data_IF_649920342313
#
_entry.id   IF_649920342313
#
_cell.length_a   1.000
_cell.length_b   1.000
_cell.length_c   1.000
_cell.angle_alpha   90.00
_cell.angle_beta   90.00
_cell.angle_gamma   90.00
#
_symmetry.space_group_name_H-M   'P 1'
#
loop_
_entity.id
_entity.type
_entity.pdbx_description
1 polymer ?
#
# COMPACT_ATOMS: atom_id res chain seq x y z
N UNK A 1 -14.86 -5.02 5.30
CA UNK A 1 -16.16 -4.69 4.58
C UNK A 1 -16.40 -2.93 5.66
N UNK A 2 -15.91 -2.20 5.00
CA UNK A 2 -15.87 -0.48 5.67
C UNK A 2 -17.38 0.08 5.87
N UNK A 3 -17.73 0.60 6.89
CA UNK A 3 -18.99 1.45 6.99
C UNK A 3 -18.88 2.23 6.24
N UNK A 4 -20.00 3.18 5.63
CA UNK A 4 -19.95 3.96 5.06
C UNK A 4 -19.98 5.74 6.02
N UNK A 5 -19.78 6.74 5.61
CA UNK A 5 -19.70 7.69 6.82
C UNK A 5 -18.35 7.94 7.90
N UNK A 6 -17.80 6.20 7.84
CA UNK A 6 -16.74 6.18 9.22
C UNK A 6 -15.40 6.46 8.65
N UNK A 7 -15.01 6.99 9.70
CA UNK A 7 -13.14 6.93 10.08
C UNK A 7 -12.34 5.30 9.76
N UNK A 8 -11.64 5.30 9.20
CA UNK A 8 -10.84 4.36 9.26
C UNK A 8 -9.65 4.70 10.17
N UNK A 9 -9.75 3.46 11.29
CA UNK A 9 -8.58 3.18 12.35
C UNK A 9 -7.71 2.67 11.72
N UNK A 10 -6.47 3.15 12.48
CA UNK A 10 -5.24 2.58 12.49
C UNK A 10 -5.65 0.86 12.42
N UNK A 11 -4.80 -0.44 11.93
CA UNK A 11 -4.83 -1.11 12.06
C UNK A 11 -3.22 -1.29 11.98
N UNK A 12 -2.51 -2.26 13.50
CA UNK A 12 -1.68 -2.92 13.08
C UNK A 12 -0.92 -3.36 12.09
N UNK A 13 0.44 -3.09 11.64
CA UNK A 13 0.90 -3.58 10.18
C UNK A 13 0.19 -3.06 9.09
N UNK A 14 -0.68 -1.83 8.97
CA UNK A 14 -1.90 -1.84 7.50
C UNK A 14 -0.98 -0.51 7.69
N UNK A 15 -0.66 -0.43 6.67
CA UNK A 15 -0.39 1.20 5.46
C UNK A 15 -0.89 1.27 4.72
N UNK A 16 -1.44 2.59 3.96
CA UNK A 16 -2.14 2.71 3.14
C UNK A 16 -1.25 4.44 2.46
N UNK A 17 -2.18 3.88 0.89
CA UNK A 17 -1.22 5.36 -0.45
C UNK A 17 -2.47 5.21 -0.95
N UNK A 18 -2.40 6.55 -1.25
CA UNK A 18 -3.71 7.23 -2.72
C UNK A 18 -3.12 6.32 -3.35
N UNK A 19 -4.13 5.31 -4.45
CA UNK A 19 -4.00 4.34 -5.48
C UNK A 19 -2.99 5.12 -6.73
N UNK A 20 -3.15 7.09 -7.00
CA UNK A 20 -2.24 7.46 -7.42
C UNK A 20 -1.01 7.16 -7.46
N UNK A 21 -0.43 6.72 -6.57
CA UNK A 21 1.13 6.21 -5.96
C UNK A 21 1.05 5.14 -6.09
N UNK A 22 0.47 4.24 -6.71
CA UNK A 22 0.68 2.66 -6.64
C UNK A 22 1.69 2.30 -8.04
N UNK A 23 2.97 2.63 -7.90
CA UNK A 23 3.62 2.29 -9.05
C UNK A 23 4.96 1.82 -8.51
N UNK A 24 6.11 1.22 -9.39
CA UNK A 24 7.67 1.20 -9.55
C UNK A 24 7.81 1.61 -7.94
N UNK A 25 7.82 2.56 -7.65
CA UNK A 25 8.42 3.54 -6.36
C UNK A 25 7.51 4.12 -5.74
N UNK A 26 7.52 3.94 -4.65
CA UNK A 26 6.31 3.58 -3.88
C UNK A 26 7.00 4.71 -2.56
N UNK A 27 6.17 5.89 -2.71
CA UNK A 27 6.47 6.60 -1.01
C UNK A 27 6.40 5.96 0.58
N UNK A 28 6.97 6.35 1.42
CA UNK A 28 6.63 5.53 2.88
C UNK A 28 4.50 5.83 2.97
N UNK A 29 4.69 4.43 3.32
CA UNK A 29 2.86 4.07 3.56
C UNK A 29 2.65 5.11 5.01
N UNK A 30 1.10 5.64 5.06
CA UNK A 30 0.88 5.99 6.48
C UNK A 30 -0.23 4.81 7.36
N UNK A 31 -0.35 5.55 8.19
CA UNK A 31 -1.08 4.41 9.07
C UNK A 31 -2.41 4.59 8.84
N UNK A 32 -3.03 5.71 8.40
CA UNK A 32 -4.36 5.83 8.15
C UNK A 32 -4.36 6.51 6.89
N UNK A 33 -5.92 6.68 5.92
CA UNK A 33 -5.52 7.33 4.87
C UNK A 33 -5.41 9.39 5.14
N UNK A 34 -5.84 9.39 6.14
CA UNK A 34 -5.90 11.14 6.47
C UNK A 34 -4.41 11.47 6.98
N UNK A 35 -3.30 10.66 7.42
CA UNK A 35 -2.28 10.61 7.19
C UNK A 35 -1.32 11.38 6.34
N UNK A 36 -2.47 11.61 4.91
CA UNK A 36 -1.74 11.96 3.68
C UNK A 36 -2.58 13.65 3.60
N UNK A 37 -3.28 13.95 4.75
CA UNK A 37 -3.71 15.71 4.60
C UNK A 37 -2.87 16.37 4.99
N UNK A 38 -2.79 17.35 4.30
CA UNK A 38 -1.50 18.57 4.93
C UNK A 38 -2.83 20.09 4.15
N UNK A 39 -1.98 21.09 4.78
CA UNK A 39 -2.64 22.35 4.82
C UNK A 39 -1.47 23.06 4.67
N UNK A 40 -1.50 23.81 3.02
CA UNK A 40 -0.93 25.01 2.82
C UNK A 40 -0.85 26.18 3.22
N UNK A 41 0.04 27.00 2.95
CA UNK A 41 -0.31 28.54 3.36
C UNK A 41 -1.17 29.17 2.62
N UNK A 42 -1.74 28.62 1.54
CA UNK A 42 -2.75 29.12 0.30
C UNK A 42 -4.14 28.57 1.45
N UNK A 43 -4.08 27.91 2.47
CA UNK A 43 -5.15 27.34 3.25
C UNK A 43 -6.00 26.22 2.24
N UNK A 44 -5.35 25.95 1.41
CA UNK A 44 -6.26 24.54 0.82
C UNK A 44 -5.89 23.31 1.56
N UNK A 45 -6.06 22.65 1.34
CA UNK A 45 -6.50 21.01 1.64
C UNK A 45 -5.52 20.20 0.67
N UNK A 46 -4.49 19.54 1.07
CA UNK A 46 -3.46 18.47 -0.09
C UNK A 46 -3.61 16.92 0.12
N UNK A 47 -3.76 16.28 -0.05
CA UNK A 47 -3.40 15.11 -0.04
C UNK A 47 -2.36 14.36 -1.35
N UNK A 48 -1.39 13.99 -0.30
CA UNK A 48 -0.29 13.47 -0.88
C UNK A 48 1.24 13.95 0.06
N UNK A 49 1.94 13.79 -0.67
CA UNK A 49 3.52 13.62 0.07
C UNK A 49 3.93 15.15 0.57
N UNK A 50 4.12 15.87 1.72
CA UNK A 50 4.69 17.18 2.15
C UNK A 50 5.85 17.38 1.00
N UNK A 51 5.96 18.73 -0.03
CA UNK A 51 7.37 18.66 -0.34
C UNK A 51 8.57 18.53 0.25
N UNK A 52 8.50 18.59 1.37
CA UNK A 52 9.67 18.27 2.60
C UNK A 52 10.38 17.15 2.06
N UNK A 53 9.01 16.18 2.02
CA UNK A 53 9.50 14.58 1.95
C UNK A 53 9.66 14.25 0.60
N UNK A 54 9.55 14.82 -0.52
CA UNK A 54 9.89 14.14 -1.33
C UNK A 54 10.31 15.07 -2.46
N UNK A 55 11.29 15.57 -3.32
CA UNK A 55 12.04 16.29 -4.54
C UNK A 55 10.94 15.63 -5.68
N UNK A 56 9.53 16.27 -5.65
CA UNK A 56 8.62 16.30 -7.01
C UNK A 56 8.32 14.61 -7.46
N UNK A 57 8.92 14.12 -6.66
CA UNK A 57 8.41 12.63 -7.38
C UNK A 57 6.63 12.12 -7.08
N UNK A 58 6.30 12.69 -5.58
CA UNK A 58 5.21 12.48 -5.23
C UNK A 58 4.51 13.50 -5.51
N UNK A 59 3.58 14.09 -6.35
CA UNK A 59 3.10 15.66 -5.86
C UNK A 59 1.81 15.40 -5.35
N UNK A 60 1.58 16.38 -4.33
CA UNK A 60 0.20 16.70 -3.53
C UNK A 60 -0.41 16.88 -4.64
N UNK A 61 -1.90 16.49 -4.59
CA UNK A 61 -2.53 17.26 -5.29
C UNK A 61 -3.55 18.01 -4.39
N UNK A 62 -4.66 19.15 -4.73
CA UNK A 62 -5.95 19.44 -3.72
C UNK A 62 -6.82 18.43 -3.88
N UNK A 63 -7.33 18.71 -2.41
CA UNK A 63 -8.89 17.96 -2.34
C UNK A 63 -9.76 19.08 -1.85
N UNK A 64 -10.84 18.71 -2.36
CA UNK A 64 -12.21 19.42 -1.99
C UNK A 64 -13.42 18.93 -1.39
N UNK A 65 -14.18 19.44 -0.50
CA UNK A 65 -15.17 19.05 0.06
C UNK A 65 -15.65 18.11 -0.78
N UNK A 66 -16.20 16.99 -0.27
CA UNK A 66 -16.88 15.92 -0.89
C UNK A 66 -15.85 15.07 -2.02
N UNK A 67 -14.83 15.92 -2.34
CA UNK A 67 -14.35 15.02 -3.30
C UNK A 67 -13.53 13.18 -3.09
N UNK A 68 -13.40 12.58 -3.90
CA UNK A 68 -13.45 11.16 -3.89
C UNK A 68 -12.35 10.79 -4.26
N UNK A 69 -11.34 9.93 -3.17
CA UNK A 69 -9.61 9.81 -3.59
C UNK A 69 -10.21 8.38 -2.90
N UNK A 70 -9.15 7.81 -4.21
CA UNK A 70 -8.96 6.05 -3.99
C UNK A 70 -7.57 5.56 -3.16
N UNK A 71 -7.94 4.94 -2.08
CA UNK A 71 -6.68 4.51 -1.67
C UNK A 71 -6.33 2.56 -0.73
N UNK A 72 -5.57 2.78 -1.54
CA UNK A 72 -4.94 1.44 -1.39
C UNK A 72 -4.44 0.85 -0.41
N UNK A 73 -5.23 -0.20 1.18
CA UNK A 73 -4.61 -0.34 2.27
C UNK A 73 -3.76 -1.58 1.68
N UNK A 74 -1.99 -1.92 2.65
CA UNK A 74 -1.33 -3.04 2.24
C UNK A 74 -1.29 -3.57 4.00
N UNK A 75 -1.22 -4.84 4.16
CA UNK A 75 -1.07 -5.35 5.30
C UNK A 75 0.71 -5.70 5.34
N UNK A 76 1.95 -5.08 6.23
CA UNK A 76 2.91 -5.81 6.18
C UNK A 76 3.11 -6.95 6.80
N UNK A 77 3.48 -8.22 6.50
CA UNK A 77 3.90 -9.46 7.46
C UNK A 77 5.47 -9.08 7.72
N UNK A 78 6.75 -8.56 7.28
CA UNK A 78 7.74 -8.46 7.48
C UNK A 78 8.31 -9.19 6.72
N UNK A 79 8.94 -10.34 7.28
CA UNK A 79 10.00 -10.88 6.06
C UNK A 79 9.74 -12.16 6.31
N UNK A 80 9.97 -13.57 5.74
CA UNK A 80 10.38 -14.68 5.61
C UNK A 80 11.22 -15.28 4.91
N UNK A 81 12.14 -16.11 5.54
CA UNK A 81 13.47 -16.58 5.12
C UNK A 81 12.29 -17.90 3.91
N UNK A 82 13.36 -17.86 2.54
CA UNK A 82 12.86 -18.65 1.42
C UNK A 82 13.97 -19.68 1.64
N UNK A 83 14.03 -20.71 1.63
CA UNK A 83 14.55 -22.09 1.70
C UNK A 83 14.89 -22.13 0.32
N UNK A 84 15.53 -22.76 -0.64
CA UNK A 84 15.37 -23.68 -1.63
C UNK A 84 16.22 -24.97 -1.79
N UNK A 85 15.77 -25.87 -1.60
CA UNK A 85 16.83 -27.54 -1.64
C UNK A 85 16.48 -28.09 -2.96
N UNK A 86 16.81 -28.13 -4.23
CA UNK A 86 16.86 -28.55 -5.18
C UNK A 86 15.43 -28.63 -6.09
N UNK A 87 14.29 -28.94 -5.96
CA UNK A 87 13.03 -28.61 -6.76
C UNK A 87 12.00 -28.63 -5.45
N UNK A 88 12.14 -28.18 -4.33
CA UNK A 88 11.62 -27.91 -3.13
C UNK A 88 12.05 -26.83 -2.42
N UNK A 89 10.83 -26.05 -2.28
CA UNK A 89 11.57 -24.87 -1.00
C UNK A 89 10.15 -24.53 -0.41
N UNK A 90 10.77 -23.90 0.81
CA UNK A 90 10.13 -23.10 1.72
C UNK A 90 10.09 -22.21 2.83
N UNK A 91 8.99 -21.56 2.80
CA UNK A 91 9.32 -19.90 3.54
C UNK A 91 8.65 -20.13 5.07
N UNK A 92 9.56 -19.87 5.67
CA UNK A 92 9.34 -19.45 7.12
C UNK A 92 9.50 -17.60 8.02
N UNK A 93 8.34 -17.18 8.15
CA UNK A 93 7.47 -18.18 8.77
C UNK A 93 6.44 -18.03 7.07
N UNK A 94 5.35 -19.33 6.96
CA UNK A 94 4.38 -19.74 6.38
C UNK A 94 4.46 -18.09 5.50
N UNK A 95 3.51 -18.12 3.93
CA UNK A 95 3.23 -17.28 3.49
C UNK A 95 1.68 -17.15 3.64
N UNK A 96 0.99 -16.01 3.85
CA UNK A 96 -0.20 -15.74 3.95
C UNK A 96 -0.85 -16.03 2.67
N UNK A 97 -2.38 -16.18 2.41
CA UNK A 97 -3.27 -16.26 1.25
C UNK A 97 -3.03 -14.65 0.36
N UNK A 98 -2.45 -15.22 -1.13
CA UNK A 98 -2.45 -13.36 -2.12
C UNK A 98 -1.80 -12.51 -1.62
N UNK A 99 -0.58 -12.96 -0.82
CA UNK A 99 0.94 -12.16 -0.56
C UNK A 99 1.94 -11.99 -1.60
N UNK A 100 2.29 -10.77 -1.54
CA UNK A 100 3.21 -10.59 -2.68
C UNK A 100 4.50 -11.01 -2.29
N UNK A 101 5.59 -11.07 -2.52
CA UNK A 101 6.81 -11.29 -1.90
C UNK A 101 7.82 -10.58 -3.09
N UNK A 102 8.99 -9.89 -2.42
CA UNK A 102 10.10 -9.43 -3.18
C UNK A 102 11.45 -9.93 -2.18
N UNK A 103 12.18 -9.65 -3.33
CA UNK A 103 14.03 -9.26 -2.44
C UNK A 103 14.28 -7.71 -1.61
N UNK A 104 14.44 -7.37 -0.34
CA UNK A 104 14.55 -6.15 -0.08
C UNK A 104 15.54 -5.78 -0.51
N UNK A 105 15.10 -4.36 -1.48
CA UNK A 105 16.23 -3.18 -1.70
C UNK A 105 15.96 -3.83 -3.54
N UNK A 106 15.18 -4.75 -4.01
CA UNK A 106 14.85 -4.90 -5.30
C UNK A 106 13.82 -5.14 -5.88
N UNK A 107 12.69 -3.73 -6.35
CA UNK A 107 11.54 -3.92 -6.21
C UNK A 107 11.47 -4.79 -7.47
N UNK A 108 12.49 -5.32 -8.54
CA UNK A 108 12.26 -5.90 -9.71
C UNK A 108 11.31 -7.50 -9.50
N UNK A 109 12.02 -7.94 -8.94
CA UNK A 109 11.90 -9.01 -7.82
C UNK A 109 10.16 -9.35 -7.57
N UNK A 110 9.68 -8.12 -7.46
CA UNK A 110 7.72 -8.41 -6.72
C UNK A 110 7.40 -9.52 -7.74
N UNK A 111 6.75 -10.39 -6.60
CA UNK A 111 5.68 -11.32 -7.87
C UNK A 111 4.53 -11.59 -6.41
N UNK A 112 3.49 -12.00 -7.13
CA UNK A 112 2.34 -12.24 -6.04
C UNK A 112 1.91 -13.92 -6.74
N UNK A 113 2.96 -14.86 -7.61
CA UNK A 113 3.44 -16.53 -7.82
C UNK A 113 4.42 -16.63 -6.50
N UNK A 114 4.48 -17.31 -5.54
CA UNK A 114 5.91 -17.79 -5.20
C UNK A 114 6.43 -18.97 -5.98
N UNK A 115 5.90 -19.87 -6.44
CA UNK A 115 6.17 -20.68 -7.82
C UNK A 115 7.10 -19.76 -8.69
N UNK A 116 6.79 -18.92 -9.43
CA UNK A 116 7.16 -18.26 -10.46
C UNK A 116 8.52 -17.59 -9.85
N UNK A 117 8.53 -16.60 -8.77
CA UNK A 117 9.56 -15.91 -7.90
C UNK A 117 10.57 -17.35 -7.84
N UNK A 118 9.93 -18.55 -7.15
CA UNK A 118 11.61 -19.24 -6.76
C UNK A 118 11.78 -19.90 -8.20
N UNK A 119 11.06 -20.07 -9.01
CA UNK A 119 11.38 -20.28 -11.02
C UNK A 119 12.60 -19.35 -11.32
N UNK A 120 12.51 -17.64 -11.30
CA UNK A 120 13.03 -16.81 -11.37
C UNK A 120 14.43 -16.69 -10.78
N UNK A 121 14.51 -16.77 -9.03
CA UNK A 121 15.58 -17.21 -8.16
C UNK A 121 16.44 -18.32 -8.64
N UNK A 122 15.84 -19.58 -9.37
CA UNK A 122 16.87 -20.99 -9.62
C UNK A 122 17.43 -20.39 -10.77
N UNK A 123 16.79 -19.69 -11.59
CA UNK A 123 17.88 -19.65 -13.01
C UNK A 123 19.21 -18.44 -12.18
N UNK A 124 18.80 -17.71 -11.41
CA UNK A 124 19.90 -16.73 -10.55
C UNK A 124 21.05 -17.36 -9.36
N UNK A 125 20.29 -17.72 -8.78
CA UNK A 125 20.91 -18.17 -7.65
C UNK A 125 21.57 -19.36 -7.24
N UNK A 126 20.79 -20.57 -8.34
CA UNK A 126 20.65 -21.94 -8.33
C UNK A 126 20.25 -22.90 -7.81
N UNK A 127 20.23 -24.01 -7.65
CA UNK A 127 19.10 -24.70 -6.81
C UNK A 127 18.74 -24.74 -5.41
N UNK A 128 20.21 -24.44 -4.58
CA UNK A 128 20.24 -24.45 -3.10
C UNK A 128 20.98 -22.78 -2.88
N UNK A 129 19.17 -21.98 -1.93
CA UNK A 129 19.99 -21.16 -1.70
C UNK A 129 19.17 -20.80 -0.24
N UNK A 130 19.31 -19.92 0.57
CA UNK A 130 18.65 -18.92 1.56
C UNK A 130 18.45 -17.79 1.18
N UNK A 131 17.44 -17.19 1.18
CA UNK A 131 17.00 -15.63 1.11
C UNK A 131 15.60 -15.00 1.97
N UNK A 132 16.09 -14.06 2.40
CA UNK A 132 15.12 -13.30 2.96
C UNK A 132 14.42 -12.23 1.91
N UNK A 133 13.06 -12.58 1.90
CA UNK A 133 11.95 -11.98 1.35
C UNK A 133 11.08 -11.10 1.99
N UNK A 134 10.96 -10.01 1.60
CA UNK A 134 9.45 -9.13 2.11
C UNK A 134 8.43 -9.93 1.79
N UNK A 135 7.09 -10.15 2.58
CA UNK A 135 6.01 -10.32 2.82
C UNK A 135 4.91 -9.11 2.79
N UNK A 136 3.98 -8.92 1.99
CA UNK A 136 2.55 -8.15 2.14
C UNK A 136 1.18 -8.40 1.39
N UNK A 137 0.09 -8.39 1.75
CA UNK A 137 -0.88 -8.58 1.28
C UNK A 137 -1.88 -7.35 1.04
N UNK A 138 -1.91 -6.61 -0.62
CA UNK A 138 -2.53 -5.81 -0.85
C UNK A 138 -4.34 -5.72 -1.55
N UNK A 139 -4.66 -5.06 -0.30
CA UNK A 139 -6.25 -5.44 -0.51
C UNK A 139 -7.12 -4.62 -1.48
N UNK A 140 -8.52 -4.72 -1.64
CA UNK A 140 -9.19 -4.22 -2.04
C UNK A 140 -8.92 -2.19 -1.92
N UNK A 141 -8.68 -1.81 -3.33
CA UNK A 141 -8.81 -0.58 -2.98
C UNK A 141 -9.87 0.11 -2.33
N UNK A 142 -10.28 1.20 -1.60
CA UNK A 142 -11.13 2.14 -0.83
C UNK A 142 -11.37 3.30 -1.16
N UNK A 143 -12.48 3.67 -2.03
CA UNK A 143 -13.01 4.72 -2.40
C UNK A 143 -13.40 5.58 -0.55
N UNK A 144 -12.58 6.83 -0.82
CA UNK A 144 -12.72 7.68 0.72
C UNK A 144 -12.77 8.98 0.16
N UNK A 145 -14.30 9.59 0.99
CA UNK A 145 -14.45 11.03 0.90
C UNK A 145 -14.10 11.94 1.70
N UNK A 146 -13.02 12.52 1.28
CA UNK A 146 -12.61 13.81 1.89
C UNK A 146 -14.06 15.05 2.21
N UNK A 147 -13.97 15.03 4.43
CA UNK A 147 -14.80 15.84 3.96
C UNK A 147 -13.76 16.89 5.71
N UNK A 148 -14.38 18.22 5.62
CA UNK A 148 -13.83 19.18 6.93
C UNK A 148 -15.07 19.11 7.87
N UNK A 149 -16.39 18.67 7.40
CA UNK A 149 -17.85 19.16 7.76
C UNK A 149 -17.40 18.55 9.19
N UNK A 150 -17.68 19.15 10.36
CA UNK A 150 -18.53 18.70 11.88
C UNK A 150 -17.23 18.74 12.41
N UNK A 151 -16.48 18.47 12.13
CA UNK A 151 -14.90 18.24 12.87
C UNK A 151 -13.63 18.63 11.98
N UNK A 152 -11.92 18.11 12.20
CA UNK A 152 -11.13 17.97 12.42
C UNK A 152 -11.34 17.46 10.21
N UNK A 153 -10.43 17.69 9.66
CA UNK A 153 -10.29 17.58 8.29
C UNK A 153 -9.88 15.67 8.17
N UNK A 154 -11.25 15.13 7.21
CA UNK A 154 -10.39 13.76 6.79
C UNK A 154 -11.21 12.74 6.07
N UNK A 155 -10.63 11.74 5.98
CA UNK A 155 -11.08 10.81 4.81
C UNK A 155 -12.44 9.99 5.47
N UNK A 156 -13.40 9.70 5.04
CA UNK A 156 -14.38 9.09 5.68
C UNK A 156 -14.77 7.81 4.12
N UNK A 157 -15.63 6.88 4.47
CA UNK A 157 -15.77 5.80 4.09
C UNK A 157 -16.94 6.41 2.89
N UNK A 158 -16.83 6.26 1.54
CA UNK A 158 -17.54 6.72 0.31
C UNK A 158 -18.89 5.83 0.24
N UNK A 159 -19.94 6.27 0.20
CA UNK A 159 -21.30 5.13 -0.12
C UNK A 159 -20.95 4.88 -1.35
N UNK A 160 -20.64 3.48 -1.46
CA UNK A 160 -20.78 2.77 -3.03
C UNK A 160 -21.88 3.71 -3.78
N UNK A 161 -20.66 4.22 -5.02
CA UNK A 161 -21.66 4.62 -5.80
C UNK A 161 -23.35 4.71 -6.11
N UNK A 162 -24.67 5.78 -5.47
CA UNK A 162 -25.43 5.71 -6.68
C UNK A 162 -24.47 5.78 -8.03
N UNK A 163 -24.80 4.84 -8.60
CA UNK A 163 -24.66 4.78 -9.86
C UNK A 163 -24.73 6.29 -11.07
N UNK A 164 -23.70 6.96 -11.22
CA UNK A 164 -23.60 7.94 -12.55
C UNK A 164 -24.67 7.33 -13.08
N UNK A 165 -25.70 8.24 -12.88
CA UNK A 165 -26.92 8.27 -14.12
C UNK A 165 -26.71 9.31 -15.56
#
# INVERSE_FOLDING_TARGET
MFQPGTNIQPVANRKWWPDAYLDEIMPAGRETPDGWLFRLDDGAHRCGCRPEEHEDWFPAFAVAEGEVVEFSPCNDHGTSELTICGEDYLFDPPLPAGASIWIPGDTDTVSDNPAEFVAQLREIEGSEAMINVKVAVWLDSVRLRFTALGGPPRFVVAEAAEARS
#
